data_IF_762059307796
#
_entry.id   IF_762059307796
#
_cell.length_a   1.000
_cell.length_b   1.000
_cell.length_c   1.000
_cell.angle_alpha   90.00
_cell.angle_beta   90.00
_cell.angle_gamma   90.00
#
_symmetry.space_group_name_H-M   'P 1'
#
loop_
_entity.id
_entity.type
_entity.pdbx_description
1 polymer ?
#
# COMPACT_ATOMS: atom_id res chain seq x y z
N UNK A 1 -1.09 -59.12 -36.81
CA UNK A 1 -0.68 -59.17 -36.54
C UNK A 1 -0.11 -57.88 -35.03
N UNK A 2 -0.36 -58.48 -34.04
CA UNK A 2 -0.17 -57.32 -32.75
C UNK A 2 1.28 -56.87 -32.86
N UNK A 3 1.06 -55.60 -32.11
CA UNK A 3 2.00 -55.85 -30.22
C UNK A 3 1.93 -54.20 -29.89
N UNK A 4 0.46 -54.41 -29.38
CA UNK A 4 -0.05 -52.82 -28.10
C UNK A 4 1.43 -53.45 -27.17
N UNK A 5 2.12 -52.64 -26.94
CA UNK A 5 3.17 -52.41 -25.41
C UNK A 5 1.64 -52.42 -24.56
N UNK A 6 2.07 -53.32 -23.50
CA UNK A 6 0.82 -53.84 -22.32
C UNK A 6 2.26 -52.49 -20.83
N UNK A 7 2.94 -52.18 -21.13
CA UNK A 7 3.42 -51.22 -20.38
C UNK A 7 3.01 -49.96 -20.25
N UNK A 8 2.48 -49.38 -20.49
CA UNK A 8 2.11 -47.93 -20.83
C UNK A 8 1.99 -47.25 -19.25
N UNK A 9 3.14 -47.06 -18.70
CA UNK A 9 3.44 -46.63 -17.40
C UNK A 9 2.13 -45.21 -17.21
N UNK A 10 1.29 -45.41 -16.43
CA UNK A 10 0.70 -44.19 -15.86
C UNK A 10 1.11 -43.52 -15.64
N UNK A 11 0.95 -42.11 -16.80
CA UNK A 11 1.09 -40.68 -16.58
C UNK A 11 1.02 -40.78 -14.99
N UNK A 12 1.97 -39.75 -14.10
CA UNK A 12 1.55 -39.57 -12.44
C UNK A 12 0.48 -38.39 -12.94
N UNK A 13 -0.75 -39.14 -12.10
CA UNK A 13 -1.97 -38.29 -11.97
C UNK A 13 -1.52 -36.63 -11.41
N UNK A 14 -2.71 -35.69 -11.83
CA UNK A 14 -2.56 -34.72 -11.64
C UNK A 14 -2.46 -34.49 -9.88
N UNK A 15 -1.16 -34.32 -9.42
CA UNK A 15 -1.16 -33.94 -7.71
C UNK A 15 -2.54 -33.09 -6.95
N UNK A 16 -3.73 -34.26 -6.82
CA UNK A 16 -4.59 -33.88 -6.13
C UNK A 16 -4.44 -32.30 -5.00
N UNK A 17 -4.38 -31.52 -5.38
CA UNK A 17 -4.25 -30.43 -4.50
C UNK A 17 -5.49 -30.75 -3.52
N UNK A 18 -5.39 -30.77 -2.68
CA UNK A 18 -7.15 -31.18 -1.85
C UNK A 18 -8.41 -29.36 -2.55
N UNK A 19 -9.08 -29.98 -2.39
CA UNK A 19 -9.91 -28.44 -2.75
C UNK A 19 -9.75 -27.51 -1.74
N UNK A 20 -9.51 -27.70 -0.36
CA UNK A 20 -9.25 -27.18 0.72
C UNK A 20 -8.01 -26.22 0.43
N UNK A 21 -6.81 -26.95 -0.42
CA UNK A 21 -5.81 -26.06 -0.32
C UNK A 21 -5.65 -25.07 -1.55
N UNK A 22 -6.23 -25.82 -2.57
CA UNK A 22 -6.91 -24.82 -3.60
C UNK A 22 -7.30 -23.26 -3.48
N UNK A 23 -8.70 -23.68 -2.39
CA UNK A 23 -9.59 -22.52 -2.04
C UNK A 23 -8.83 -21.54 -0.92
N UNK A 24 -7.66 -22.08 -0.24
CA UNK A 24 -6.82 -21.27 0.24
C UNK A 24 -5.72 -20.74 -0.49
N UNK A 25 -4.80 -21.11 -1.03
CA UNK A 25 -4.15 -20.57 -2.38
C UNK A 25 -4.74 -19.48 -3.24
N UNK A 26 -6.12 -19.71 -3.55
CA UNK A 26 -6.63 -18.37 -4.42
C UNK A 26 -7.28 -17.21 -3.27
N UNK A 27 -7.54 -17.52 -2.16
CA UNK A 27 -7.40 -16.47 -1.27
C UNK A 27 -6.67 -15.37 -0.73
N UNK A 28 -5.14 -16.32 -0.19
CA UNK A 28 -3.91 -15.65 -0.36
C UNK A 28 -3.26 -14.77 -1.64
N UNK A 29 -4.01 -15.18 -2.89
CA UNK A 29 -3.57 -14.69 -3.88
C UNK A 29 -4.39 -13.35 -4.10
N UNK A 30 -5.40 -13.59 -3.91
CA UNK A 30 -6.65 -12.34 -3.95
C UNK A 30 -5.62 -11.55 -2.91
N UNK A 31 -5.15 -11.67 -1.85
CA UNK A 31 -4.72 -10.50 -0.69
C UNK A 31 -3.64 -10.27 -1.06
N UNK A 32 -2.58 -10.82 -1.96
CA UNK A 32 -1.84 -10.13 -2.79
C UNK A 32 -1.79 -9.19 -3.26
N UNK A 33 -2.82 -9.56 -4.46
CA UNK A 33 -3.19 -8.71 -5.53
C UNK A 33 -3.96 -7.34 -4.80
N UNK A 34 -4.63 -7.77 -3.87
CA UNK A 34 -5.02 -6.17 -3.13
C UNK A 34 -4.27 -5.48 -2.55
N UNK A 35 -3.26 -5.84 -1.92
CA UNK A 35 -1.78 -5.38 -1.40
C UNK A 35 -1.05 -4.76 -2.00
N UNK A 36 -0.38 -5.08 -3.34
CA UNK A 36 -0.19 -4.54 -4.07
C UNK A 36 -0.99 -3.36 -4.96
N UNK A 37 -2.13 -3.32 -5.19
CA UNK A 37 -2.88 -2.19 -5.47
C UNK A 37 -3.01 -1.29 -4.13
N UNK A 38 -2.91 -1.63 -3.12
CA UNK A 38 -2.96 -0.83 -1.83
C UNK A 38 -1.45 -0.09 -2.42
N UNK A 39 -0.26 -0.73 -1.72
CA UNK A 39 0.83 -0.34 -2.10
C UNK A 39 1.17 0.68 -3.49
N UNK A 40 0.93 0.29 -4.60
CA UNK A 40 0.66 1.04 -5.49
C UNK A 40 0.09 2.79 -5.57
N UNK A 41 -1.09 1.93 -4.34
CA UNK A 41 -1.91 3.33 -4.49
C UNK A 41 -1.08 4.15 -3.74
N UNK A 42 -0.92 4.09 -2.63
CA UNK A 42 0.00 4.81 -1.48
C UNK A 42 1.39 5.39 -2.02
N UNK A 43 2.08 4.82 -2.88
CA UNK A 43 2.67 5.36 -3.70
C UNK A 43 2.59 6.65 -4.70
N UNK A 44 1.65 6.34 -5.17
CA UNK A 44 0.70 7.45 -6.25
C UNK A 44 0.38 8.71 -5.36
N UNK A 45 -0.02 8.08 -4.42
CA UNK A 45 -1.10 9.44 -3.32
C UNK A 45 0.11 10.18 -3.18
N UNK A 46 1.28 9.23 -2.63
CA UNK A 46 2.32 10.34 -1.80
C UNK A 46 3.13 11.59 -2.87
N UNK A 47 2.96 10.77 -4.34
CA UNK A 47 3.65 11.72 -5.65
C UNK A 47 2.91 12.81 -5.67
N UNK A 48 1.03 12.22 -6.05
CA UNK A 48 0.14 13.44 -6.25
C UNK A 48 0.17 14.32 -5.26
N UNK A 49 0.33 14.19 -3.91
CA UNK A 49 0.00 15.10 -2.59
C UNK A 49 1.55 15.70 -2.50
N UNK A 50 2.49 15.47 -2.74
CA UNK A 50 3.81 16.40 -3.36
C UNK A 50 3.15 17.62 -4.82
N UNK A 51 2.80 17.03 -5.98
CA UNK A 51 2.43 17.77 -6.64
C UNK A 51 1.51 19.08 -6.19
N UNK A 52 0.56 18.57 -5.39
CA UNK A 52 -0.27 19.34 -5.46
C UNK A 52 0.10 20.51 -4.31
N UNK A 53 1.05 20.03 -3.16
CA UNK A 53 1.81 20.93 -2.48
C UNK A 53 2.81 22.08 -3.79
N UNK A 54 3.27 21.66 -4.21
CA UNK A 54 3.97 22.21 -5.17
C UNK A 54 3.71 23.16 -6.27
N UNK A 55 2.14 22.67 -6.51
CA UNK A 55 1.22 23.56 -6.78
C UNK A 55 0.64 24.62 -6.22
N UNK A 56 0.20 24.25 -5.03
CA UNK A 56 -0.13 25.63 -3.90
C UNK A 56 0.52 26.47 -4.13
N UNK A 57 2.37 25.76 -3.47
CA UNK A 57 3.45 27.36 -3.76
C UNK A 57 3.31 27.84 -4.56
N UNK A 58 3.17 27.18 -5.90
CA UNK A 58 3.31 28.10 -7.02
C UNK A 58 2.46 29.57 -7.64
N UNK A 59 1.36 28.77 -7.15
CA UNK A 59 0.17 29.42 -7.39
C UNK A 59 0.43 30.92 -6.25
N UNK A 60 0.77 30.67 -5.28
CA UNK A 60 0.99 31.97 -4.13
C UNK A 60 2.25 32.81 -4.18
N UNK A 61 3.31 31.89 -5.18
CA UNK A 61 4.61 33.00 -5.61
C UNK A 61 4.22 33.34 -7.17
N UNK A 62 3.20 32.68 -7.84
CA UNK A 62 2.47 33.89 -8.95
C UNK A 62 1.86 35.10 -8.61
N UNK A 63 0.99 34.66 -7.52
CA UNK A 63 0.17 35.86 -7.13
C UNK A 63 1.08 37.02 -6.51
N UNK A 64 2.00 36.76 -5.41
CA UNK A 64 2.65 37.78 -5.30
C UNK A 64 3.51 38.72 -6.24
N UNK A 65 3.81 37.80 -7.33
CA UNK A 65 4.60 38.93 -8.56
C UNK A 65 3.56 39.72 -9.24
N UNK A 66 2.61 39.16 -9.68
CA UNK A 66 1.19 39.48 -9.88
C UNK A 66 1.07 40.84 -9.31
N UNK A 67 0.75 40.71 -7.76
CA UNK A 67 0.63 41.59 -7.16
C UNK A 67 1.37 42.86 -7.23
N UNK A 68 2.97 42.43 -6.82
CA UNK A 68 3.68 43.63 -7.00
C UNK A 68 3.87 44.41 -8.45
N UNK A 69 3.89 43.84 -9.53
CA UNK A 69 3.52 44.16 -10.68
C UNK A 69 3.07 45.31 -10.44
N UNK A 70 1.44 45.34 -10.07
CA UNK A 70 0.08 45.90 -10.02
C UNK A 70 0.20 47.18 -9.05
N UNK A 71 0.97 46.74 -8.32
CA UNK A 71 1.45 48.00 -7.00
C UNK A 71 2.72 48.50 -7.54
N UNK A 72 3.79 48.07 -8.66
CA UNK A 72 4.50 49.16 -9.47
C UNK A 72 3.73 49.92 -10.94
N UNK A 73 2.64 49.64 -11.11
CA UNK A 73 2.31 50.29 -12.30
C UNK A 73 1.05 51.51 -12.02
N UNK A 74 0.58 51.37 -10.67
CA UNK A 74 -0.45 52.52 -10.06
C UNK A 74 0.11 53.51 -9.79
N UNK A 75 0.04 54.19 -10.81
CA UNK A 75 0.66 55.76 -10.91
C UNK A 75 -0.13 56.89 -10.64
N UNK A 76 -1.83 56.75 -10.53
CA UNK A 76 -2.59 57.71 -10.31
C UNK A 76 -3.05 57.23 -8.48
N UNK A 77 -3.39 58.29 -7.92
CA UNK A 77 -3.40 57.88 -6.42
C UNK A 77 -4.92 57.38 -5.78
N UNK A 78 -5.70 57.70 -6.74
CA UNK A 78 -6.93 56.11 -6.55
C UNK A 78 -6.54 54.65 -6.71
N UNK A 79 -5.54 54.49 -8.06
CA UNK A 79 -5.16 53.39 -7.99
C UNK A 79 -4.43 52.63 -7.00
N UNK A 80 -3.35 54.21 -6.40
CA UNK A 80 -2.38 53.35 -5.56
C UNK A 80 -2.58 53.00 -4.50
N UNK A 81 -3.79 53.45 -4.14
CA UNK A 81 -4.89 53.08 -3.00
C UNK A 81 -5.79 51.75 -2.72
N UNK A 82 -5.75 51.37 -4.05
CA UNK A 82 -6.48 50.25 -4.65
C UNK A 82 -5.33 49.21 -4.74
N UNK A 83 -4.09 49.30 -5.66
CA UNK A 83 -2.85 48.22 -5.44
C UNK A 83 -2.20 47.79 -3.77
N UNK A 84 -2.36 48.79 -3.34
CA UNK A 84 -1.72 48.70 -1.64
C UNK A 84 -3.50 47.47 -1.03
N UNK A 85 -4.15 47.78 -1.17
CA UNK A 85 -5.29 46.88 -0.52
C UNK A 85 -4.83 45.78 -1.11
N UNK A 86 -4.78 45.36 -2.81
CA UNK A 86 -4.96 43.78 -3.15
C UNK A 86 -3.14 43.47 -3.32
N UNK A 87 -2.26 44.61 -2.51
CA UNK A 87 -1.00 43.66 -1.94
C UNK A 87 -1.10 42.84 -1.59
N UNK A 88 -1.92 43.53 -0.27
CA UNK A 88 -2.04 43.33 1.40
C UNK A 88 -2.24 41.85 1.28
N UNK A 89 -3.96 41.74 0.66
CA UNK A 89 -4.28 40.37 0.39
C UNK A 89 -3.69 39.34 -0.28
N UNK A 90 -2.78 39.44 -1.19
CA UNK A 90 -2.15 38.79 -1.57
C UNK A 90 -1.17 38.19 -0.97
N UNK A 91 -0.52 39.13 0.12
CA UNK A 91 0.59 38.35 0.59
C UNK A 91 -0.09 37.85 2.10
N UNK A 92 -1.55 37.92 2.05
CA UNK A 92 -2.57 37.34 3.54
C UNK A 92 -2.39 35.71 2.62
N UNK A 93 -3.29 35.67 1.14
CA UNK A 93 -2.95 34.55 0.47
C UNK A 93 -2.08 33.55 0.54
N UNK A 94 -1.18 34.83 0.21
CA UNK A 94 0.15 33.20 0.41
C UNK A 94 0.66 32.93 1.95
N UNK A 95 0.49 33.31 2.89
CA UNK A 95 0.82 32.86 4.21
C UNK A 95 -0.30 32.22 4.26
N UNK A 96 -1.44 32.05 3.77
CA UNK A 96 -2.85 31.00 4.36
C UNK A 96 -2.39 29.92 3.14
N UNK A 97 -1.50 29.89 2.33
CA UNK A 97 -1.17 29.12 1.35
C UNK A 97 -0.12 28.06 1.93
N UNK A 98 0.83 29.26 2.59
CA UNK A 98 2.33 28.21 3.34
C UNK A 98 1.66 27.38 4.81
N UNK A 99 0.64 28.03 4.95
CA UNK A 99 -0.05 27.15 6.71
C UNK A 99 -0.64 25.80 6.11
N UNK A 100 -1.83 26.29 4.85
CA UNK A 100 -2.50 25.00 4.04
C UNK A 100 -0.98 24.13 3.55
N UNK A 101 -0.08 24.45 3.11
CA UNK A 101 0.77 23.32 3.23
C UNK A 101 1.45 22.62 3.96
N UNK A 102 1.49 23.16 5.61
CA UNK A 102 2.39 22.84 5.98
C UNK A 102 1.10 21.84 6.91
N UNK A 103 0.32 22.53 7.43
CA UNK A 103 -0.95 21.21 7.97
C UNK A 103 -1.66 20.28 7.23
N UNK A 104 -1.33 20.32 5.83
CA UNK A 104 -1.74 19.16 4.99
C UNK A 104 -0.29 18.12 5.01
N UNK A 105 1.01 18.41 5.14
CA UNK A 105 1.78 17.90 5.14
C UNK A 105 1.41 16.98 6.15
N UNK A 106 1.39 17.76 7.92
CA UNK A 106 1.21 16.93 8.71
C UNK A 106 0.38 16.55 9.24
N UNK A 107 -1.02 16.29 8.66
CA UNK A 107 -1.85 15.65 8.30
C UNK A 107 -2.17 14.53 7.44
N UNK A 108 -2.52 14.50 6.33
CA UNK A 108 -2.52 13.32 4.96
C UNK A 108 -1.19 13.28 4.56
N UNK A 109 -0.42 13.61 4.58
CA UNK A 109 0.65 13.25 3.64
C UNK A 109 2.35 12.31 4.90
N UNK A 110 2.16 12.84 6.24
CA UNK A 110 2.92 12.08 6.91
C UNK A 110 1.66 10.89 7.20
N UNK A 111 0.58 10.84 7.25
CA UNK A 111 -0.21 9.82 7.70
C UNK A 111 -0.40 8.74 6.28
N UNK A 112 -0.16 8.76 5.27
CA UNK A 112 0.05 8.04 4.36
C UNK A 112 1.00 7.58 4.29
N UNK A 113 2.34 7.90 4.41
CA UNK A 113 3.77 7.46 4.84
C UNK A 113 3.67 7.13 5.92
N UNK A 114 3.22 7.24 7.07
CA UNK A 114 3.09 6.14 7.88
C UNK A 114 2.19 4.88 8.04
N UNK A 115 0.76 5.04 7.39
CA UNK A 115 0.39 3.96 6.90
C UNK A 115 1.18 3.14 6.40
N UNK A 116 2.20 3.29 4.90
CA UNK A 116 2.95 3.26 4.09
C UNK A 116 4.14 1.87 5.11
N UNK A 117 4.64 2.51 5.93
CA UNK A 117 5.83 2.10 6.88
C UNK A 117 4.92 0.84 7.54
N UNK A 118 3.52 1.39 8.48
CA UNK A 118 2.79 0.37 9.20
C UNK A 118 2.79 -0.95 8.10
N UNK A 119 2.62 -1.00 7.10
CA UNK A 119 1.83 -1.79 5.99
C UNK A 119 3.32 -2.97 5.74
N UNK A 120 4.42 -2.67 6.14
CA UNK A 120 5.61 -3.06 5.95
C UNK A 120 5.85 -4.26 4.91
N UNK A 121 5.38 -4.01 3.67
CA UNK A 121 4.94 -5.14 2.67
C UNK A 121 5.40 -5.44 1.97
N UNK A 122 6.90 -5.59 2.35
CA UNK A 122 8.30 -6.29 1.61
C UNK A 122 8.46 -7.29 2.57
N UNK A 123 8.26 -7.23 4.11
CA UNK A 123 8.30 -8.38 4.84
C UNK A 123 7.22 -9.72 5.13
N UNK A 124 6.02 -8.68 4.36
CA UNK A 124 5.25 -9.46 4.40
C UNK A 124 5.13 -10.27 3.21
N UNK A 125 5.41 -9.91 2.05
CA UNK A 125 5.54 -10.59 0.48
C UNK A 125 7.01 -11.77 0.58
N UNK A 126 8.07 -11.18 1.86
CA UNK A 126 9.12 -12.60 2.25
C UNK A 126 8.36 -13.56 2.65
N UNK A 127 7.55 -13.71 3.87
CA UNK A 127 7.04 -14.08 4.78
C UNK A 127 5.60 -15.51 3.12
N UNK A 128 5.16 -15.01 2.69
CA UNK A 128 4.20 -15.34 1.63
C UNK A 128 5.32 -16.15 0.87
N UNK A 129 6.14 -15.99 0.60
CA UNK A 129 7.40 -16.36 -0.79
C UNK A 129 8.29 -17.50 0.49
N UNK A 130 8.43 -17.53 1.76
CA UNK A 130 8.92 -18.74 2.63
C UNK A 130 7.76 -19.69 3.06
N UNK A 131 6.23 -19.28 2.91
CA UNK A 131 5.47 -20.33 2.71
C UNK A 131 5.31 -20.65 1.18
N UNK A 132 5.32 -20.08 0.23
CA UNK A 132 5.60 -21.31 -0.79
C UNK A 132 6.55 -22.38 -1.02
N UNK A 133 7.56 -21.73 -0.46
CA UNK A 133 9.05 -22.37 -1.04
C UNK A 133 8.52 -23.94 0.71
N UNK A 134 8.05 -23.53 1.68
CA UNK A 134 7.77 -24.88 2.37
C UNK A 134 6.53 -25.74 1.92
N UNK A 135 5.58 -25.21 1.30
CA UNK A 135 4.62 -25.56 0.38
C UNK A 135 5.07 -26.56 0.02
N UNK A 136 6.08 -26.19 -0.92
CA UNK A 136 7.01 -26.89 -2.21
C UNK A 136 7.54 -27.95 -1.65
N UNK A 137 8.21 -28.21 -0.28
CA UNK A 137 9.39 -28.67 0.03
C UNK A 137 8.47 -29.54 0.67
N UNK A 138 6.59 -28.85 1.27
CA UNK A 138 6.26 -30.57 1.93
C UNK A 138 5.61 -31.48 0.59
N UNK A 139 5.53 -31.11 -0.70
CA UNK A 139 4.99 -31.54 -1.26
C UNK A 139 5.95 -32.71 -1.79
N UNK A 140 7.45 -32.24 -1.99
CA UNK A 140 8.44 -33.19 -2.21
C UNK A 140 8.79 -34.55 -1.08
N UNK A 141 8.72 -34.05 -0.16
CA UNK A 141 8.95 -34.96 1.12
C UNK A 141 7.38 -35.93 1.10
N UNK A 142 6.50 -35.65 0.92
CA UNK A 142 5.35 -36.18 0.77
C UNK A 142 5.42 -37.31 -0.75
N UNK A 143 5.93 -36.91 -1.60
CA UNK A 143 6.29 -37.67 -2.74
C UNK A 143 7.41 -38.61 -2.31
N UNK A 144 8.22 -38.33 -1.90
CA UNK A 144 9.42 -38.91 -1.43
C UNK A 144 8.91 -40.15 -0.25
N UNK A 145 7.83 -39.56 0.40
CA UNK A 145 7.68 -40.72 1.45
C UNK A 145 7.11 -41.75 1.08
N UNK A 146 6.05 -41.00 -0.35
CA UNK A 146 5.28 -42.71 -1.19
C UNK A 146 5.84 -43.13 -1.63
N UNK A 147 6.87 -43.15 -2.16
CA UNK A 147 7.84 -43.88 -3.35
C UNK A 147 8.98 -44.82 -1.70
N UNK A 148 9.22 -44.21 -0.74
CA UNK A 148 10.22 -45.16 0.08
C UNK A 148 9.04 -46.13 0.84
N UNK A 149 7.50 -45.79 0.90
CA UNK A 149 7.08 -47.07 1.09
C UNK A 149 6.80 -48.04 0.06
N UNK A 150 6.43 -48.13 -1.16
CA UNK A 150 6.90 -48.95 -2.21
C UNK A 150 7.94 -49.30 -2.49
N UNK A 151 8.86 -49.29 -2.28
CA UNK A 151 10.41 -49.63 -1.96
C UNK A 151 10.36 -51.10 -2.09
N UNK A 152 11.17 -51.87 -3.13
CA UNK A 152 11.07 -53.03 -2.81
C UNK A 152 12.10 -53.28 -1.40
N UNK A 153 13.37 -52.95 -1.04
CA UNK A 153 13.99 -52.38 -0.02
C UNK A 153 13.25 -51.34 1.13
N UNK A 154 12.70 -51.54 2.25
CA UNK A 154 12.19 -50.83 2.93
C UNK A 154 13.16 -50.58 3.98
N UNK A 155 13.65 -48.92 3.98
CA UNK A 155 14.00 -48.63 5.35
C UNK A 155 13.28 -47.71 5.85
N UNK A 156 13.16 -48.29 7.09
CA UNK A 156 12.45 -47.69 8.13
C UNK A 156 12.65 -46.40 9.02
N UNK A 157 13.96 -46.34 9.15
CA UNK A 157 14.62 -45.17 9.37
C UNK A 157 15.16 -44.19 9.10
N UNK A 158 14.95 -44.46 7.50
CA UNK A 158 14.91 -43.44 6.17
C UNK A 158 13.44 -43.20 5.88
N UNK A 159 12.38 -43.67 6.11
CA UNK A 159 10.64 -43.56 6.45
C UNK A 159 10.92 -42.44 7.86
N UNK A 160 11.25 -42.80 8.62
CA UNK A 160 10.66 -41.90 9.92
C UNK A 160 11.35 -40.91 9.88
N UNK A 161 12.88 -40.73 8.93
CA UNK A 161 13.07 -39.06 8.91
C UNK A 161 12.64 -38.56 7.84
N UNK A 162 11.88 -38.95 6.84
CA UNK A 162 11.03 -37.91 6.18
C UNK A 162 9.71 -37.74 6.45
N UNK A 163 9.03 -38.66 7.03
CA UNK A 163 8.66 -38.39 8.43
C UNK A 163 8.47 -36.89 9.43
N UNK A 164 9.51 -36.80 9.85
CA UNK A 164 9.62 -36.24 10.77
C UNK A 164 9.98 -34.63 9.84
N UNK A 165 11.04 -34.82 8.88
CA UNK A 165 11.16 -33.47 8.29
C UNK A 165 9.67 -33.06 7.70
N UNK A 166 9.14 -33.78 7.42
CA UNK A 166 7.56 -33.37 7.07
C UNK A 166 6.71 -32.87 7.78
N UNK A 167 6.60 -33.27 8.87
CA UNK A 167 6.09 -32.80 9.65
C UNK A 167 6.37 -31.37 10.54
N UNK A 168 7.82 -31.15 10.73
CA UNK A 168 8.30 -30.06 10.98
C UNK A 168 8.24 -28.90 9.50
N UNK A 169 8.71 -29.40 8.97
CA UNK A 169 7.77 -28.31 7.85
C UNK A 169 6.57 -27.98 8.00
N UNK A 170 5.50 -28.53 7.78
CA UNK A 170 4.11 -28.40 7.97
C UNK A 170 3.78 -27.70 9.34
N UNK A 171 4.56 -27.95 10.04
CA UNK A 171 4.13 -26.92 11.51
C UNK A 171 4.92 -25.64 11.01
N UNK A 172 6.22 -25.17 10.46
CA UNK A 172 6.77 -24.11 10.18
C UNK A 172 5.36 -23.54 9.36
N UNK A 173 4.89 -24.14 7.79
CA UNK A 173 3.99 -23.23 7.58
C UNK A 173 3.13 -23.19 7.97
N UNK A 174 2.11 -23.81 9.34
CA UNK A 174 1.22 -22.95 9.75
C UNK A 174 1.42 -21.59 11.11
N UNK A 175 2.65 -21.76 10.85
CA UNK A 175 3.59 -20.78 11.67
C UNK A 175 3.49 -19.48 10.53
N UNK A 176 3.75 -19.55 9.28
CA UNK A 176 3.75 -18.91 8.58
C UNK A 176 2.19 -18.30 7.96
N UNK A 177 1.77 -19.30 7.64
CA UNK A 177 0.20 -19.17 7.48
C UNK A 177 -0.61 -18.10 8.34
N UNK A 178 -0.66 -18.64 9.97
CA UNK A 178 -0.87 -17.57 10.52
C UNK A 178 -0.37 -16.27 11.04
N UNK A 179 1.15 -15.99 10.50
CA UNK A 179 1.93 -14.82 10.78
C UNK A 179 1.61 -14.12 9.77
N UNK A 180 1.37 -14.28 8.41
CA UNK A 180 1.05 -13.42 7.28
C UNK A 180 -0.87 -13.33 7.24
N UNK A 181 -1.83 -14.11 8.41
CA UNK A 181 -3.02 -13.63 8.31
C UNK A 181 -3.21 -12.62 9.34
N UNK A 182 -1.88 -12.61 10.54
CA UNK A 182 -1.91 -11.35 11.84
C UNK A 182 -1.56 -10.20 11.23
N UNK A 183 -0.35 -10.41 10.27
CA UNK A 183 -0.38 -9.14 9.32
C UNK A 183 -1.53 -8.08 8.48
N UNK A 184 -2.41 -9.78 7.62
CA UNK A 184 -2.86 -8.71 6.67
C UNK A 184 -4.44 -8.13 8.20
N UNK A 185 -4.49 -8.88 9.04
CA UNK A 185 -5.45 -8.22 10.18
C UNK A 185 -4.80 -6.59 10.28
N UNK A 186 -3.49 -6.67 11.04
CA UNK A 186 -3.09 -5.53 11.26
C UNK A 186 -2.97 -4.32 9.88
N UNK A 187 -2.55 -4.73 8.66
CA UNK A 187 -3.07 -3.51 7.72
C UNK A 187 -4.69 -3.23 7.57
N UNK A 188 -5.34 -4.01 7.96
CA UNK A 188 -6.57 -3.88 7.35
C UNK A 188 -6.96 -2.65 8.96
N UNK A 189 -6.58 -2.58 10.02
CA UNK A 189 -6.85 -2.18 11.52
C UNK A 189 -5.97 -0.62 11.11
N UNK A 190 -5.16 -0.80 10.74
CA UNK A 190 -4.11 0.41 10.39
C UNK A 190 -4.19 1.56 9.60
N UNK A 191 -5.58 0.99 8.37
CA UNK A 191 -6.10 1.77 7.46
C UNK A 191 -6.97 2.65 8.44
N UNK A 192 -8.10 1.79 9.05
CA UNK A 192 -8.76 2.91 10.04
C UNK A 192 -8.17 4.06 10.48
N UNK A 193 -7.25 2.91 11.70
CA UNK A 193 -6.71 3.52 12.74
C UNK A 193 -5.70 5.11 12.57
N UNK A 194 -4.62 5.00 10.99
CA UNK A 194 -4.35 6.05 10.59
C UNK A 194 -4.45 6.88 9.47
N UNK A 195 -5.04 6.69 8.15
CA UNK A 195 -5.76 6.63 7.23
C UNK A 195 -7.14 7.85 7.37
N UNK A 196 -7.74 7.04 7.97
CA UNK A 196 -9.21 7.88 8.22
C UNK A 196 -9.01 9.04 8.96
N UNK A 197 -8.47 9.27 9.78
CA UNK A 197 -8.28 10.58 10.74
C UNK A 197 -7.20 11.16 10.25
N UNK A 198 -6.37 10.80 9.33
CA UNK A 198 -5.59 11.72 8.93
C UNK A 198 -6.01 12.32 7.25
N UNK A 199 -6.93 11.68 6.45
CA UNK A 199 -7.97 12.39 5.59
C UNK A 199 -9.08 13.09 5.32
N UNK A 200 -9.41 12.63 7.24
CA UNK A 200 -10.71 13.67 7.88
C UNK A 200 -9.98 15.34 8.25
N UNK A 201 -8.45 15.05 9.20
CA UNK A 201 -8.25 16.44 9.23
C UNK A 201 -7.62 17.05 7.53
N UNK A 202 -6.67 16.49 6.76
CA UNK A 202 -6.79 17.31 5.42
C UNK A 202 -8.04 18.23 4.90
N UNK A 203 -9.26 17.09 5.03
CA UNK A 203 -10.25 17.98 4.72
C UNK A 203 -10.44 19.09 5.39
N UNK A 204 -10.69 19.34 6.31
CA UNK A 204 -10.86 20.57 7.25
C UNK A 204 -9.87 21.42 6.98
N UNK A 205 -8.63 20.77 6.95
CA UNK A 205 -6.95 22.08 6.72
C UNK A 205 -7.74 22.83 5.18
N UNK A 206 -8.08 21.88 4.28
CA UNK A 206 -8.68 22.43 2.90
C UNK A 206 -9.95 23.40 2.96
N UNK A 207 -10.51 23.10 3.91
CA UNK A 207 -12.12 24.23 4.06
C UNK A 207 -11.90 25.38 4.82
N UNK A 208 -11.92 25.42 5.60
CA UNK A 208 -11.28 26.43 6.75
C UNK A 208 -10.70 27.85 6.38
N UNK A 209 -9.44 27.87 5.38
CA UNK A 209 -9.23 28.95 5.36
C UNK A 209 -9.63 29.90 3.70
N UNK A 210 -10.32 28.63 2.56
CA UNK A 210 -11.20 28.75 1.85
C UNK A 210 -12.52 29.79 2.05
N UNK A 211 -13.05 29.23 3.20
CA UNK A 211 -14.57 29.70 3.90
C UNK A 211 -14.47 31.24 4.68
N UNK A 212 -12.49 31.22 5.34
CA UNK A 212 -12.35 32.75 5.98
C UNK A 212 -12.00 33.65 4.77
N UNK A 213 -11.33 33.66 3.61
CA UNK A 213 -11.29 34.38 2.62
C UNK A 213 -12.69 34.62 2.12
N UNK A 214 -13.09 34.20 1.88
CA UNK A 214 -14.84 34.47 0.99
C UNK A 214 -15.40 35.79 1.48
N UNK A 215 -15.45 35.04 2.93
CA UNK A 215 -16.31 35.94 4.15
C UNK A 215 -15.79 37.64 3.68
N UNK A 216 -14.28 37.45 4.46
CA UNK A 216 -13.26 38.20 4.31
C UNK A 216 -13.56 39.33 3.45
N UNK A 217 -13.53 39.24 1.89
CA UNK A 217 -14.07 39.84 0.79
C UNK A 217 -15.38 40.40 0.59
N UNK A 218 -16.29 39.43 1.06
CA UNK A 218 -17.51 40.03 0.90
C UNK A 218 -18.72 40.76 1.91
N UNK A 219 -17.36 40.84 3.03
CA UNK A 219 -17.79 41.45 3.82
C UNK A 219 -17.02 43.08 3.75
N UNK A 220 -15.68 43.51 3.06
CA UNK A 220 -15.61 44.26 2.15
C UNK A 220 -15.69 44.93 1.01
N UNK A 221 -16.29 44.58 0.11
CA UNK A 221 -17.27 45.01 -0.87
C UNK A 221 -18.23 45.52 -0.61
#
# INVERSE_FOLDING_TARGET
MSWKNPFGVPKPSAIQTSPASAITDGQQQKQRDQLDKTEKSCRRLTQELKKWRDSQMAVAKSEAVMSRNVELAATCDSLKGTASIWSQSAKEAGRNADILVEDSTATCCEGVKTYSEAMHYAHWQQTLKRLDNVRQECNRLAARLDKLKHSANVDNAQIEQVRQALLNNRSEGEALEKQSQEEMRRFANAGRSILEPSFEAFLDVQVIPRAFLLSKFLLQS
#
